data_IF_819758184818
#
_entry.id   IF_819758184818
#
_cell.length_a   1.000
_cell.length_b   1.000
_cell.length_c   1.000
_cell.angle_alpha   90.00
_cell.angle_beta   90.00
_cell.angle_gamma   90.00
#
_symmetry.space_group_name_H-M   'P 1'
#
loop_
_entity.id
_entity.type
_entity.pdbx_description
1 polymer ?
#
# COMPACT_ATOMS: atom_id res chain seq x y z
N UNK A 1 14.88 -44.14 -1.32
CA UNK A 1 16.25 -44.18 -1.05
C UNK A 1 16.63 -42.97 -1.83
N UNK A 2 18.39 -42.93 -1.18
CA UNK A 2 19.12 -41.65 -1.17
C UNK A 2 19.59 -42.29 -2.55
N UNK A 3 19.80 -41.71 -3.50
CA UNK A 3 20.45 -41.80 -4.99
C UNK A 3 21.86 -42.13 -5.20
N UNK A 4 22.52 -41.17 -4.02
CA UNK A 4 23.60 -41.06 -3.76
C UNK A 4 24.49 -42.30 -2.90
N UNK A 5 23.62 -42.81 -1.92
CA UNK A 5 24.06 -44.01 -0.62
C UNK A 5 23.10 -45.05 -0.94
N UNK A 6 22.51 -45.32 -1.62
CA UNK A 6 21.08 -46.77 -1.61
C UNK A 6 20.94 -46.94 -0.38
N UNK A 7 20.66 -46.17 0.72
CA UNK A 7 20.81 -46.18 1.94
C UNK A 7 19.13 -45.95 2.44
N UNK A 8 18.55 -46.07 2.93
CA UNK A 8 16.89 -44.97 3.19
C UNK A 8 17.52 -43.90 3.82
N UNK A 9 17.26 -43.19 3.09
CA UNK A 9 16.77 -41.51 3.31
C UNK A 9 16.89 -41.06 4.39
N UNK A 10 17.57 -41.18 5.67
CA UNK A 10 17.26 -40.59 7.06
C UNK A 10 16.61 -39.16 6.81
N UNK A 11 15.62 -38.29 7.48
CA UNK A 11 14.69 -38.02 7.15
C UNK A 11 15.96 -36.51 7.88
N UNK A 12 15.98 -35.43 8.28
CA UNK A 12 17.00 -34.41 8.98
C UNK A 12 16.19 -34.30 10.17
N UNK A 13 14.99 -34.46 10.46
CA UNK A 13 14.63 -34.45 11.80
C UNK A 13 13.41 -35.83 12.29
N UNK A 14 14.23 -36.76 12.98
CA UNK A 14 14.41 -37.70 13.70
C UNK A 14 13.51 -38.04 15.05
N UNK A 15 12.62 -38.61 15.08
CA UNK A 15 12.26 -38.90 16.64
C UNK A 15 10.77 -39.24 17.10
N UNK A 16 10.45 -39.34 18.07
CA UNK A 16 8.65 -39.65 18.34
C UNK A 16 8.09 -38.54 17.81
N UNK A 17 6.77 -38.50 16.67
CA UNK A 17 6.38 -37.06 16.64
C UNK A 17 7.17 -35.52 16.11
N UNK A 18 8.31 -36.17 15.54
CA UNK A 18 9.13 -35.18 15.46
C UNK A 18 8.79 -34.24 13.85
N UNK A 19 7.93 -34.46 13.24
CA UNK A 19 7.51 -33.90 11.95
C UNK A 19 6.39 -32.91 13.23
N UNK A 20 5.07 -33.53 13.49
CA UNK A 20 4.67 -32.31 14.34
C UNK A 20 5.02 -31.54 15.35
N UNK A 21 6.47 -31.94 16.23
CA UNK A 21 7.04 -31.07 17.07
C UNK A 21 7.77 -30.32 16.16
N UNK A 22 8.68 -30.46 15.17
CA UNK A 22 9.27 -29.58 14.63
C UNK A 22 9.49 -28.87 13.61
N UNK A 23 8.25 -29.32 12.60
CA UNK A 23 7.51 -28.61 11.38
C UNK A 23 6.13 -27.77 11.68
N UNK A 24 5.42 -28.77 12.37
CA UNK A 24 3.86 -28.39 12.07
C UNK A 24 3.56 -26.91 13.47
N UNK A 25 4.10 -27.74 14.64
CA UNK A 25 3.82 -27.16 15.93
C UNK A 25 4.51 -25.65 15.79
N UNK A 26 5.58 -25.45 15.41
CA UNK A 26 6.15 -23.93 15.07
C UNK A 26 5.39 -22.94 14.42
N UNK A 27 4.88 -23.82 13.24
CA UNK A 27 4.22 -23.05 12.34
C UNK A 27 2.78 -22.60 12.75
N UNK A 28 2.20 -23.52 13.33
CA UNK A 28 1.03 -23.40 13.99
C UNK A 28 0.87 -22.19 15.09
N UNK A 29 1.91 -22.30 16.17
CA UNK A 29 1.98 -21.42 17.42
C UNK A 29 2.05 -19.91 16.73
N UNK A 30 3.21 -19.68 15.59
CA UNK A 30 2.88 -18.16 14.89
C UNK A 30 2.00 -17.75 14.26
N UNK A 31 1.26 -18.52 13.88
CA UNK A 31 -0.16 -18.42 13.35
C UNK A 31 -1.19 -18.00 14.42
N UNK A 32 -1.28 -18.71 15.17
CA UNK A 32 -1.79 -18.64 16.85
C UNK A 32 -1.64 -17.05 17.06
N UNK A 33 -0.20 -16.96 17.37
CA UNK A 33 0.37 -15.52 17.66
C UNK A 33 -0.61 -14.49 16.77
N UNK A 34 -0.11 -14.74 15.67
CA UNK A 34 -1.21 -13.95 14.77
C UNK A 34 -2.26 -13.09 14.90
N UNK A 35 -3.01 -14.71 15.16
CA UNK A 35 -4.64 -14.20 14.85
C UNK A 35 -4.94 -13.71 16.31
N UNK A 36 -4.13 -14.19 17.41
CA UNK A 36 -4.50 -13.52 18.80
C UNK A 36 -4.20 -11.61 18.43
N UNK A 37 -3.01 -11.43 18.15
CA UNK A 37 -2.84 -9.80 17.53
C UNK A 37 -3.59 -9.16 17.22
N UNK A 38 -4.63 -10.05 16.16
CA UNK A 38 -5.53 -9.36 15.09
C UNK A 38 -6.60 -9.29 15.97
N UNK A 39 -6.26 -9.08 17.44
CA UNK A 39 -7.45 -9.19 18.51
C UNK A 39 -9.13 -8.82 17.58
N UNK A 40 -9.49 -10.17 16.98
CA UNK A 40 -10.88 -10.95 15.97
C UNK A 40 -11.21 -9.55 14.98
N UNK A 41 -10.31 -8.93 14.54
CA UNK A 41 -9.80 -8.43 12.78
C UNK A 41 -10.38 -6.99 13.82
N UNK A 42 -10.28 -6.25 14.96
CA UNK A 42 -10.31 -5.11 15.74
C UNK A 42 -8.81 -4.01 15.41
N UNK A 43 -7.69 -5.05 15.53
CA UNK A 43 -6.42 -4.43 14.92
C UNK A 43 -6.57 -3.98 13.60
N UNK A 44 -5.50 -2.86 13.33
CA UNK A 44 -4.85 -2.19 11.74
C UNK A 44 -4.57 -3.46 11.38
N UNK A 45 -5.01 -4.00 9.71
CA UNK A 45 -4.66 -4.68 8.85
C UNK A 45 -3.11 -4.41 8.61
N UNK A 46 -2.58 -4.05 8.99
CA UNK A 46 -0.77 -3.38 8.37
C UNK A 46 0.01 -3.79 10.46
N UNK A 47 -0.72 -4.83 10.76
CA UNK A 47 -0.10 -4.81 12.25
C UNK A 47 -0.04 -6.23 12.06
N UNK A 48 -1.16 -7.27 11.39
CA UNK A 48 -1.29 -8.38 11.68
C UNK A 48 -0.80 -9.21 10.15
N UNK A 49 -0.38 -10.32 9.98
CA UNK A 49 -0.06 -11.46 9.13
C UNK A 49 -1.60 -11.90 8.16
N UNK A 50 -2.10 -11.84 7.18
CA UNK A 50 -3.47 -12.33 6.63
C UNK A 50 -2.68 -14.14 6.64
N UNK A 51 -3.82 -14.78 6.26
CA UNK A 51 -3.50 -16.49 5.88
C UNK A 51 -2.86 -15.75 4.07
N UNK A 52 -3.42 -14.93 3.25
CA UNK A 52 -2.57 -14.81 1.84
C UNK A 52 -1.15 -14.30 1.87
N UNK A 53 -0.81 -13.35 3.20
CA UNK A 53 0.45 -12.67 3.10
C UNK A 53 1.80 -13.92 3.65
N UNK A 54 0.84 -15.04 4.16
CA UNK A 54 1.46 -15.95 4.62
C UNK A 54 1.86 -17.21 2.95
N UNK A 55 0.83 -17.38 2.51
CA UNK A 55 0.83 -18.21 1.58
C UNK A 55 1.87 -17.43 0.63
N UNK A 56 1.82 -16.68 0.34
CA UNK A 56 3.44 -15.49 -0.62
C UNK A 56 4.13 -16.25 -0.14
N UNK A 57 4.55 -15.86 1.34
CA UNK A 57 6.13 -16.54 1.88
C UNK A 57 6.20 -17.73 1.12
N UNK A 58 5.45 -18.31 1.70
CA UNK A 58 5.61 -19.72 1.28
C UNK A 58 6.30 -19.91 0.05
N UNK A 59 5.55 -19.75 -0.92
CA UNK A 59 5.35 -19.76 -2.26
C UNK A 59 6.78 -19.46 -3.07
N UNK A 60 7.23 -18.14 -1.82
CA UNK A 60 8.11 -17.64 -2.71
C UNK A 60 9.53 -18.57 -2.76
N UNK A 61 10.12 -18.36 -4.41
CA UNK A 61 11.23 -19.16 -4.37
C UNK A 61 12.62 -19.15 -3.39
N UNK A 62 12.64 -17.88 -2.61
CA UNK A 62 13.47 -18.04 -1.52
C UNK A 62 13.08 -18.62 -0.22
N UNK A 63 11.72 -19.13 0.19
CA UNK A 63 11.05 -19.09 1.35
C UNK A 63 11.95 -20.66 2.08
N UNK A 64 12.75 -21.18 1.62
CA UNK A 64 14.01 -22.41 2.43
C UNK A 64 15.43 -21.85 2.75
N UNK A 65 15.64 -20.55 1.36
CA UNK A 65 16.90 -19.85 2.28
C UNK A 65 16.47 -19.13 3.29
N UNK A 66 15.29 -18.29 4.01
CA UNK A 66 14.64 -17.76 4.72
C UNK A 66 14.19 -18.21 6.29
N UNK A 67 13.55 -19.08 5.80
CA UNK A 67 13.16 -20.14 6.63
C UNK A 67 14.30 -21.20 6.94
N UNK A 68 15.27 -21.48 6.40
CA UNK A 68 15.86 -23.06 6.16
C UNK A 68 15.63 -23.91 6.69
N UNK A 69 15.75 -25.45 6.29
CA UNK A 69 15.20 -26.58 6.35
C UNK A 69 16.96 -27.49 6.93
N UNK A 70 17.06 -27.44 8.29
CA UNK A 70 15.48 -27.74 9.27
C UNK A 70 15.15 -25.80 9.47
N UNK A 71 13.87 -26.09 9.78
CA UNK A 71 13.34 -25.10 10.73
C UNK A 71 13.94 -24.34 11.69
N UNK A 72 14.79 -22.85 11.15
CA UNK A 72 15.27 -22.50 12.02
C UNK A 72 14.40 -21.43 13.15
N UNK A 73 14.21 -21.86 14.03
CA UNK A 73 12.65 -20.88 14.89
C UNK A 73 13.80 -19.39 15.46
N UNK A 74 14.62 -18.99 14.97
CA UNK A 74 15.70 -17.74 14.96
C UNK A 74 15.16 -17.11 14.14
N UNK A 75 14.57 -17.30 12.95
CA UNK A 75 14.45 -16.53 12.02
C UNK A 75 13.18 -15.56 11.91
N UNK A 76 13.11 -14.65 11.07
CA UNK A 76 12.24 -13.74 11.37
C UNK A 76 10.52 -14.12 11.09
N UNK A 77 10.58 -14.78 10.07
CA UNK A 77 9.05 -16.01 9.96
C UNK A 77 8.37 -16.26 11.76
N UNK A 78 8.65 -16.75 12.32
CA UNK A 78 8.68 -17.11 13.42
C UNK A 78 8.38 -16.13 15.20
N UNK A 79 8.70 -15.19 14.72
CA UNK A 79 9.29 -13.94 15.43
C UNK A 79 7.72 -13.29 15.68
N UNK A 80 7.27 -13.26 17.37
CA UNK A 80 6.00 -13.16 17.50
C UNK A 80 5.70 -11.56 17.30
N UNK A 81 4.29 -10.63 16.69
CA UNK A 81 4.03 -9.79 17.04
C UNK A 81 4.40 -9.35 18.57
N UNK A 82 4.91 -8.05 19.46
CA UNK A 82 5.06 -6.68 18.58
C UNK A 82 6.48 -6.78 18.40
N UNK A 83 7.09 -7.84 17.98
CA UNK A 83 8.65 -7.50 17.63
C UNK A 83 8.88 -6.68 16.19
N UNK A 84 9.42 -5.51 16.08
CA UNK A 84 10.06 -5.25 15.20
C UNK A 84 10.73 -5.65 14.07
N UNK A 85 11.41 -6.71 14.52
CA UNK A 85 12.49 -7.47 13.23
C UNK A 85 11.27 -8.67 12.86
N UNK A 86 9.89 -8.65 12.79
CA UNK A 86 9.44 -9.67 11.96
C UNK A 86 9.19 -9.57 10.74
N UNK A 87 9.24 -10.31 9.88
CA UNK A 87 8.18 -10.17 8.49
C UNK A 87 6.78 -9.45 8.50
N UNK A 88 7.35 -7.96 8.18
CA UNK A 88 5.50 -7.12 7.97
C UNK A 88 5.14 -8.02 6.50
N UNK A 89 3.26 -7.91 6.74
CA UNK A 89 2.81 -7.58 5.33
C UNK A 89 3.51 -7.49 3.94
N UNK A 90 3.69 -8.50 2.92
CA UNK A 90 4.42 -8.49 1.67
C UNK A 90 3.56 -8.22 0.88
N UNK A 91 2.02 -8.09 1.34
CA UNK A 91 0.85 -7.08 0.42
C UNK A 91 1.13 -5.51 0.55
N UNK A 92 0.47 -4.97 -0.87
CA UNK A 92 -0.58 -3.82 -0.67
C UNK A 92 -1.05 -3.37 0.76
N UNK A 93 -0.54 -2.79 1.41
CA UNK A 93 -1.37 -2.25 2.68
C UNK A 93 -1.91 -0.67 1.70
N UNK A 94 -2.91 -1.09 1.12
CA UNK A 94 -3.54 -0.11 0.33
C UNK A 94 -3.76 1.07 1.85
N UNK A 95 -2.85 1.64 2.10
CA UNK A 95 -2.55 3.43 2.04
C UNK A 95 -3.68 4.17 1.51
N UNK A 96 -4.49 3.74 1.53
CA UNK A 96 -6.05 5.22 1.31
C UNK A 96 -5.63 6.58 1.54
N UNK A 97 -4.20 6.89 1.25
CA UNK A 97 -4.05 8.68 1.30
C UNK A 97 -4.69 8.92 0.75
N UNK A 98 -5.32 10.04 1.26
CA UNK A 98 -5.94 11.16 0.90
C UNK A 98 -5.72 11.73 -0.53
N UNK A 99 -3.88 11.68 -0.88
CA UNK A 99 -3.62 12.63 -1.69
C UNK A 99 -3.79 11.09 -2.95
N UNK A 100 -3.45 9.76 -3.14
CA UNK A 100 -3.69 9.03 -3.92
C UNK A 100 -5.27 8.96 -4.25
N UNK A 101 -6.32 9.60 -3.62
CA UNK A 101 -7.48 10.27 -4.45
C UNK A 101 -7.46 10.98 -4.62
N UNK A 102 -7.05 12.37 -4.43
CA UNK A 102 -6.28 13.87 -5.01
C UNK A 102 -6.11 13.40 -6.56
N UNK A 103 -5.07 12.12 -6.42
CA UNK A 103 -4.30 12.06 -7.92
C UNK A 103 -5.04 11.05 -8.57
N UNK A 104 -5.76 10.28 -8.22
CA UNK A 104 -6.69 9.35 -9.33
C UNK A 104 -7.62 10.42 -9.90
N UNK A 105 -8.47 11.25 -9.33
CA UNK A 105 -9.44 12.40 -9.55
C UNK A 105 -9.02 13.32 -9.62
N UNK A 106 -7.36 13.82 -10.74
CA UNK A 106 -6.84 15.11 -11.05
C UNK A 106 -7.77 16.25 -11.42
N UNK A 107 -8.43 15.47 -12.58
CA UNK A 107 -9.58 16.36 -13.69
C UNK A 107 -10.46 16.76 -12.82
N UNK A 108 -11.39 16.20 -11.95
CA UNK A 108 -12.32 16.33 -11.64
C UNK A 108 -12.27 17.42 -10.56
N UNK A 109 -11.23 17.32 -9.63
CA UNK A 109 -11.12 18.80 -9.16
C UNK A 109 -10.76 19.66 -9.44
N UNK A 110 -9.47 19.92 -10.85
CA UNK A 110 -9.80 21.09 -11.57
C UNK A 110 -10.89 21.57 -11.95
N UNK A 111 -11.74 20.62 -12.82
CA UNK A 111 -12.85 20.92 -13.45
C UNK A 111 -13.86 21.72 -11.80
N UNK A 112 -13.86 21.23 -11.02
CA UNK A 112 -14.17 21.59 -10.02
C UNK A 112 -14.12 22.99 -9.70
N UNK A 113 -13.03 23.29 -9.39
CA UNK A 113 -12.21 24.46 -8.66
C UNK A 113 -12.37 25.52 -9.78
N UNK A 114 -12.40 25.26 -10.89
CA UNK A 114 -12.54 26.57 -12.31
C UNK A 114 -14.08 26.44 -12.30
N UNK A 115 -14.96 25.99 -12.58
CA UNK A 115 -16.36 25.48 -12.62
C UNK A 115 -17.02 26.80 -11.57
N UNK A 116 -16.49 26.34 -10.32
CA UNK A 116 -16.69 26.87 -9.01
C UNK A 116 -16.48 28.70 -9.06
N UNK A 117 -15.24 28.84 -9.27
CA UNK A 117 -14.35 30.30 -10.26
C UNK A 117 -15.87 30.74 -10.77
N UNK A 118 -15.80 30.35 -11.99
CA UNK A 118 -16.87 30.61 -12.88
C UNK A 118 -17.83 30.90 -12.88
N UNK A 119 -18.77 30.25 -12.28
CA UNK A 119 -20.05 29.98 -11.45
C UNK A 119 -20.33 31.45 -10.32
N UNK A 120 -18.83 31.45 -9.34
CA UNK A 120 -19.11 32.61 -8.81
C UNK A 120 -18.86 33.49 -9.23
N UNK A 121 -17.85 34.18 -10.28
CA UNK A 121 -17.73 35.02 -11.13
C UNK A 121 -19.57 35.59 -11.64
N UNK A 122 -19.95 34.82 -12.26
CA UNK A 122 -21.44 35.07 -13.06
C UNK A 122 -22.55 35.63 -12.07
N UNK A 123 -22.40 34.62 -10.94
CA UNK A 123 -23.44 34.72 -10.00
C UNK A 123 -23.26 36.21 -9.14
N UNK A 124 -22.40 36.88 -9.34
CA UNK A 124 -21.97 37.92 -8.45
C UNK A 124 -22.38 39.37 -8.89
N UNK A 125 -22.85 39.47 -10.20
CA UNK A 125 -23.48 40.54 -10.92
C UNK A 125 -25.28 40.59 -10.51
N UNK A 126 -25.65 39.60 -9.75
CA UNK A 126 -27.41 39.90 -9.39
C UNK A 126 -28.19 40.24 -10.42
N UNK A 127 -27.78 39.80 -11.88
CA UNK A 127 -28.87 39.93 -12.99
C UNK A 127 -29.86 38.72 -12.97
N UNK A 128 -30.88 38.86 -13.45
CA UNK A 128 -32.44 37.64 -13.33
C UNK A 128 -31.38 36.39 -14.17
N UNK A 129 -30.93 36.82 -15.09
CA UNK A 129 -30.45 35.41 -15.55
C UNK A 129 -28.78 35.38 -15.95
N UNK A 130 -28.26 34.61 -15.90
CA UNK A 130 -26.23 34.21 -16.22
C UNK A 130 -26.66 34.47 -17.87
N UNK A 131 -26.93 34.02 -18.68
CA UNK A 131 -26.39 34.30 -20.02
C UNK A 131 -26.51 35.90 -20.62
N UNK A 132 -27.53 36.56 -19.46
CA UNK A 132 -27.35 38.19 -19.51
C UNK A 132 -25.66 39.12 -19.02
N UNK A 133 -25.23 38.01 -18.09
CA UNK A 133 -24.27 38.66 -17.36
C UNK A 133 -22.70 38.14 -18.33
N UNK A 134 -23.08 37.33 -18.90
CA UNK A 134 -21.87 37.18 -20.04
C UNK A 134 -21.83 38.22 -21.09
N UNK A 135 -22.34 38.78 -21.65
CA UNK A 135 -22.59 40.21 -22.21
C UNK A 135 -21.68 41.07 -21.77
N UNK A 136 -21.45 41.15 -20.57
CA UNK A 136 -20.99 42.46 -19.59
C UNK A 136 -19.36 41.98 -19.82
N UNK A 137 -19.15 43.41 -20.02
CA UNK A 137 -17.35 43.52 -20.95
C UNK A 137 -16.52 43.01 -19.09
N UNK A 138 -17.10 43.39 -17.98
CA UNK A 138 -16.76 43.33 -16.72
C UNK A 138 -16.75 42.14 -16.32
N UNK A 139 -17.46 41.04 -16.53
CA UNK A 139 -17.54 39.88 -16.89
C UNK A 139 -16.67 38.91 -17.38
N UNK A 140 -16.35 39.29 -18.30
CA UNK A 140 -16.20 38.58 -19.51
C UNK A 140 -14.26 38.52 -18.84
N UNK A 141 -13.90 40.16 -18.63
CA UNK A 141 -12.67 39.90 -17.88
C UNK A 141 -12.43 39.33 -17.03
N UNK A 142 -13.26 39.05 -16.32
CA UNK A 142 -13.08 38.51 -14.70
C UNK A 142 -12.94 37.21 -15.20
N UNK A 143 -13.78 36.66 -15.88
CA UNK A 143 -13.83 34.86 -16.72
C UNK A 143 -12.12 34.57 -17.14
N UNK A 144 -11.64 35.71 -17.68
CA UNK A 144 -10.09 35.46 -18.04
C UNK A 144 -9.36 34.69 -16.48
N UNK A 145 -10.00 35.51 -15.71
CA UNK A 145 -8.93 34.79 -15.06
C UNK A 145 -9.09 33.24 -14.49
N UNK A 146 -9.73 32.71 -15.19
CA UNK A 146 -10.12 30.72 -14.96
C UNK A 146 -8.48 30.11 -15.48
N UNK A 147 -8.18 31.25 -16.59
CA UNK A 147 -7.22 30.72 -17.46
C UNK A 147 -5.66 31.01 -16.00
N UNK A 148 -5.47 32.04 -15.62
CA UNK A 148 -4.79 31.69 -14.60
C UNK A 148 -4.51 30.96 -13.51
N UNK A 149 -5.79 30.69 -13.33
CA UNK A 149 -6.47 29.53 -12.37
C UNK A 149 -6.10 28.35 -12.61
N UNK A 150 -6.41 27.84 -13.54
CA UNK A 150 -5.97 26.82 -14.64
C UNK A 150 -4.68 26.75 -14.88
N UNK A 151 -3.66 27.33 -15.25
CA UNK A 151 -2.12 27.74 -15.28
C UNK A 151 -1.44 27.06 -13.92
N UNK A 152 -2.02 27.76 -12.67
CA UNK A 152 -1.53 27.50 -11.27
C UNK A 152 -1.67 26.27 -11.31
N UNK A 153 -3.22 25.36 -11.17
CA UNK A 153 -3.34 24.25 -10.86
C UNK A 153 -2.56 23.35 -11.50
N UNK A 154 -2.58 23.37 -12.73
CA UNK A 154 -1.41 22.78 -13.27
C UNK A 154 0.01 22.75 -13.15
N UNK A 155 0.70 23.60 -12.82
CA UNK A 155 1.71 24.38 -12.05
C UNK A 155 1.88 22.93 -10.96
N UNK A 156 0.57 23.13 -9.84
CA UNK A 156 0.75 22.51 -8.98
C UNK A 156 0.52 20.79 -8.75
N UNK A 157 -0.10 20.39 -9.91
CA UNK A 157 -0.20 18.99 -10.30
C UNK A 157 1.41 18.65 -10.93
N UNK A 158 1.58 19.33 -11.80
CA UNK A 158 3.07 18.90 -12.01
C UNK A 158 4.44 18.61 -10.99
N UNK A 159 4.04 19.49 -9.54
CA UNK A 159 4.85 19.45 -8.16
C UNK A 159 4.44 18.03 -7.58
N UNK A 160 3.11 17.68 -7.98
CA UNK A 160 2.63 16.73 -7.19
C UNK A 160 2.93 15.46 -7.42
N UNK A 161 3.23 15.55 -9.35
CA UNK A 161 3.47 14.34 -9.82
C UNK A 161 5.15 14.17 -9.86
N UNK A 162 5.83 15.35 -9.65
CA UNK A 162 7.40 15.09 -9.24
C UNK A 162 7.82 14.66 -8.05
N UNK A 163 6.63 15.16 -7.02
CA UNK A 163 7.21 14.40 -5.48
C UNK A 163 6.84 13.26 -5.21
N UNK A 164 5.92 12.63 -5.55
CA UNK A 164 5.32 11.00 -5.78
C UNK A 164 6.11 10.68 -6.39
N UNK A 165 6.76 10.44 -7.67
CA UNK A 165 7.67 10.03 -8.71
C UNK A 165 9.17 10.07 -7.66
N UNK A 166 9.55 10.73 -7.22
CA UNK A 166 10.70 11.23 -6.52
C UNK A 166 10.71 10.18 -5.18
N UNK A 167 9.13 10.29 -4.53
CA UNK A 167 8.84 9.55 -3.27
C UNK A 167 8.85 8.13 -3.28
N UNK A 168 8.66 7.78 -4.70
CA UNK A 168 8.61 6.14 -4.73
C UNK A 168 9.96 5.68 -5.65
N UNK A 169 11.31 6.40 -6.02
CA UNK A 169 12.23 6.42 -6.75
C UNK A 169 13.25 5.87 -5.26
N UNK A 170 12.69 6.98 -4.29
CA UNK A 170 13.59 6.82 -2.84
C UNK A 170 12.98 5.91 -2.12
N UNK A 171 11.82 5.63 -1.96
CA UNK A 171 11.86 4.24 -1.43
C UNK A 171 12.45 2.63 -1.94
N UNK A 172 12.26 2.93 -3.18
CA UNK A 172 13.00 1.38 -3.70
C UNK A 172 14.45 1.66 -3.79
N UNK A 173 15.21 2.63 -3.55
CA UNK A 173 16.38 3.05 -3.30
C UNK A 173 16.74 2.72 -1.93
N UNK A 174 16.33 2.62 -1.31
CA UNK A 174 15.77 1.91 0.13
C UNK A 174 15.89 0.76 0.72
N UNK A 175 15.41 0.09 -0.02
CA UNK A 175 15.23 -1.43 -0.32
C UNK A 175 16.39 -2.28 -0.77
N UNK A 176 17.25 -1.37 -1.38
CA UNK A 176 18.32 -2.12 -2.18
C UNK A 176 19.50 -2.05 -1.73
N UNK A 177 19.78 -1.19 -0.60
CA UNK A 177 21.07 -1.17 0.70
C UNK A 177 20.53 -1.80 2.00
#
# INVERSE_FOLDING_TARGET
MDEATARPAIPAITGENAFLNRVVKPIYLTIKAEVEASRNGTAPHSAWRNYDDINEYFWSRHCFDRIRWPLDLSKNFFVAPPHRNRVRKTGFVEQRSFWNLFRSFDRLWVMLILYLQAATIVAWEGKRYPWQNLQSRDVQVRALSVFITWAGLRFLQSILDAGTQYSLVRRETMWLG
#
